data_IF_552329898047
#
_entry.id   IF_552329898047
#
_cell.length_a   1.000
_cell.length_b   1.000
_cell.length_c   1.000
_cell.angle_alpha   90.00
_cell.angle_beta   90.00
_cell.angle_gamma   90.00
#
_symmetry.space_group_name_H-M   'P 1'
#
loop_
_entity.id
_entity.type
_entity.pdbx_description
1 polymer ?
#
# COMPACT_ATOMS: atom_id res chain seq x y z
N UNK A 1 33.80 -3.85 17.10
CA UNK A 1 32.92 -3.26 16.06
C UNK A 1 32.49 -4.09 15.29
N UNK A 2 31.00 -3.33 15.06
CA UNK A 2 29.66 -3.82 14.57
C UNK A 2 29.43 -5.29 14.74
N UNK A 3 28.72 -5.33 16.01
CA UNK A 3 27.43 -6.24 15.21
C UNK A 3 25.87 -5.29 14.82
N UNK A 4 26.14 -6.00 13.83
CA UNK A 4 24.70 -5.40 13.10
C UNK A 4 23.68 -6.37 12.76
N UNK A 5 22.85 -6.96 13.92
CA UNK A 5 21.65 -7.49 13.88
C UNK A 5 20.59 -6.98 13.80
N UNK A 6 19.26 -7.24 12.99
CA UNK A 6 18.18 -6.19 13.03
C UNK A 6 17.66 -6.32 11.97
N UNK A 7 16.45 -7.16 11.50
CA UNK A 7 15.32 -6.14 11.02
C UNK A 7 15.53 -6.10 9.24
N UNK A 8 14.91 -7.29 8.88
CA UNK A 8 14.55 -7.63 7.29
C UNK A 8 13.66 -8.88 6.93
N UNK A 9 13.07 -9.17 7.93
CA UNK A 9 12.07 -10.51 7.78
C UNK A 9 10.63 -9.59 6.45
N UNK A 10 11.68 -9.29 5.29
CA UNK A 10 10.28 -9.05 4.12
C UNK A 10 9.67 -10.02 3.88
N UNK A 11 8.46 -10.20 3.11
CA UNK A 11 7.33 -11.11 3.39
C UNK A 11 7.72 -11.73 2.07
N UNK A 12 8.59 -11.79 1.10
CA UNK A 12 8.92 -13.22 0.17
C UNK A 12 9.35 -14.11 0.73
N UNK A 13 9.69 -14.34 2.28
CA UNK A 13 10.73 -15.36 3.01
C UNK A 13 9.51 -16.33 3.94
N UNK A 14 7.75 -16.17 3.05
CA UNK A 14 7.01 -16.70 4.09
C UNK A 14 6.20 -18.05 3.76
N UNK A 15 7.32 -18.07 2.20
CA UNK A 15 6.98 -19.50 1.43
C UNK A 15 8.05 -20.19 0.94
N UNK A 16 7.99 -20.89 2.08
CA UNK A 16 9.46 -22.03 2.43
C UNK A 16 8.88 -23.47 1.76
N UNK A 17 9.25 -24.11 0.60
CA UNK A 17 8.53 -25.60 0.61
C UNK A 17 9.19 -26.61 1.27
N UNK A 18 9.29 -26.97 2.24
CA UNK A 18 9.56 -27.67 3.18
C UNK A 18 9.45 -29.45 2.45
N UNK A 19 10.58 -30.19 2.30
CA UNK A 19 10.72 -31.42 1.22
C UNK A 19 10.81 -32.29 2.46
N UNK A 20 9.89 -33.67 2.25
CA UNK A 20 10.44 -35.17 2.87
C UNK A 20 11.44 -35.64 2.18
N UNK A 21 12.03 -36.16 2.94
CA UNK A 21 13.44 -36.69 2.46
C UNK A 21 13.56 -37.49 1.13
N UNK A 22 14.60 -37.02 0.55
CA UNK A 22 15.55 -38.07 -0.38
C UNK A 22 14.90 -38.42 -1.67
N UNK A 23 13.99 -38.66 -1.72
CA UNK A 23 13.18 -39.15 -3.63
C UNK A 23 12.75 -38.30 -4.24
N UNK A 24 12.46 -36.82 -3.05
CA UNK A 24 11.82 -35.89 -3.75
C UNK A 24 13.26 -34.72 -4.00
N UNK A 25 14.46 -35.22 -3.75
CA UNK A 25 15.55 -34.19 -4.36
C UNK A 25 15.60 -33.96 -5.86
N UNK A 26 15.97 -35.30 -6.51
CA UNK A 26 16.22 -35.10 -7.67
C UNK A 26 15.27 -34.64 -8.69
N UNK A 27 13.84 -34.77 -8.44
CA UNK A 27 13.07 -34.21 -9.24
C UNK A 27 12.35 -32.77 -9.05
N UNK A 28 12.82 -32.15 -7.71
CA UNK A 28 13.00 -30.89 -7.27
C UNK A 28 14.20 -30.46 -7.90
N UNK A 29 15.89 -30.84 -8.33
CA UNK A 29 16.48 -30.09 -8.62
C UNK A 29 16.12 -30.02 -10.11
N UNK A 30 15.48 -31.15 -10.78
CA UNK A 30 14.88 -31.42 -12.21
C UNK A 30 14.01 -29.76 -12.62
N UNK A 31 13.36 -29.77 -11.88
CA UNK A 31 12.15 -29.10 -11.87
C UNK A 31 12.28 -27.38 -11.65
N UNK A 32 13.67 -26.99 -10.75
CA UNK A 32 14.08 -25.69 -10.26
C UNK A 32 15.09 -25.06 -11.01
N UNK A 33 16.23 -26.07 -11.89
CA UNK A 33 17.46 -26.41 -12.48
C UNK A 33 17.55 -27.06 -13.48
N UNK A 34 16.33 -27.44 -14.01
CA UNK A 34 16.40 -27.89 -15.42
C UNK A 34 16.63 -27.42 -16.53
N UNK A 35 17.10 -26.35 -16.55
CA UNK A 35 17.84 -25.61 -17.54
C UNK A 35 19.48 -25.73 -17.88
N UNK A 36 19.83 -26.87 -16.93
CA UNK A 36 21.08 -27.11 -16.80
C UNK A 36 22.09 -28.71 -15.96
N UNK A 37 22.51 -29.46 -16.42
CA UNK A 37 22.76 -30.75 -15.68
C UNK A 37 23.54 -30.66 -14.65
N UNK A 38 22.39 -30.51 -13.37
CA UNK A 38 22.95 -30.55 -12.65
C UNK A 38 23.76 -31.88 -11.89
N UNK A 39 23.40 -32.79 -12.46
CA UNK A 39 24.59 -33.73 -11.92
C UNK A 39 26.01 -33.81 -12.84
N UNK A 40 26.22 -32.93 -13.49
CA UNK A 40 27.58 -32.88 -14.04
C UNK A 40 28.08 -31.70 -13.44
N UNK A 41 27.51 -31.03 -13.19
CA UNK A 41 28.03 -29.84 -12.67
C UNK A 41 28.45 -29.86 -10.84
N UNK A 42 27.57 -30.96 -10.12
CA UNK A 42 28.21 -31.77 -8.46
C UNK A 42 29.39 -32.50 -9.17
N UNK A 43 29.48 -33.42 -9.98
CA UNK A 43 30.65 -34.63 -10.61
C UNK A 43 31.97 -33.01 -10.80
N UNK A 44 31.95 -32.28 -11.85
CA UNK A 44 32.89 -31.26 -11.82
C UNK A 44 33.20 -30.36 -10.49
N UNK A 45 32.44 -30.06 -9.67
CA UNK A 45 33.05 -29.23 -8.76
C UNK A 45 33.47 -29.95 -7.95
N UNK A 46 33.39 -31.37 -7.80
CA UNK A 46 34.29 -32.34 -6.95
C UNK A 46 35.73 -32.26 -6.21
N UNK A 47 37.07 -31.78 -7.57
CA UNK A 47 37.89 -31.48 -7.19
C UNK A 47 38.54 -30.14 -7.40
N UNK A 48 39.46 -29.88 -6.88
CA UNK A 48 39.93 -28.11 -6.36
C UNK A 48 41.38 -28.37 -6.72
N UNK A 49 42.35 -27.71 -7.24
CA UNK A 49 43.72 -28.22 -7.78
C UNK A 49 43.97 -29.89 -6.64
N UNK A 50 43.62 -30.74 -7.83
CA UNK A 50 43.60 -32.17 -7.35
C UNK A 50 43.37 -32.82 -6.17
N UNK A 51 42.70 -31.52 -4.81
CA UNK A 51 42.30 -32.34 -3.86
C UNK A 51 40.91 -32.72 -4.05
N UNK A 52 40.58 -33.55 -3.74
CA UNK A 52 38.73 -33.96 -3.69
C UNK A 52 38.18 -33.24 -2.07
N UNK A 53 37.20 -32.31 -2.61
CA UNK A 53 36.56 -31.89 -1.80
C UNK A 53 35.13 -32.48 -1.03
N UNK A 54 34.85 -33.23 -1.85
CA UNK A 54 33.60 -34.01 -1.65
C UNK A 54 33.89 -34.91 -0.31
N UNK A 55 35.61 -35.66 -0.50
CA UNK A 55 35.71 -36.71 0.92
C UNK A 55 36.21 -35.86 1.59
N UNK A 56 37.02 -34.81 1.62
CA UNK A 56 38.19 -33.78 2.88
C UNK A 56 37.08 -33.25 3.27
N UNK A 57 36.71 -32.02 2.46
CA UNK A 57 35.74 -30.62 2.75
C UNK A 57 34.76 -30.25 2.08
N UNK A 58 33.66 -31.58 3.03
CA UNK A 58 32.42 -31.48 2.30
C UNK A 58 31.58 -30.11 2.39
N UNK A 59 31.42 -28.84 3.98
CA UNK A 59 30.73 -28.01 3.12
C UNK A 59 31.81 -27.05 2.09
N UNK A 60 32.53 -26.84 1.95
CA UNK A 60 33.23 -26.41 0.78
C UNK A 60 33.13 -26.65 -0.71
N UNK A 61 33.29 -28.25 -0.92
CA UNK A 61 32.21 -29.02 -1.96
C UNK A 61 31.10 -28.29 -2.36
N UNK A 62 29.90 -28.90 -0.81
CA UNK A 62 28.75 -28.09 -1.07
C UNK A 62 28.36 -26.49 -1.89
N UNK A 63 28.96 -25.54 -0.72
CA UNK A 63 28.82 -24.37 -1.20
C UNK A 63 29.28 -23.57 -2.64
N UNK A 64 30.25 -24.55 -3.08
CA UNK A 64 31.35 -24.54 -5.00
C UNK A 64 30.37 -24.88 -5.76
N UNK A 65 29.44 -26.35 -5.29
CA UNK A 65 28.36 -26.58 -5.78
C UNK A 65 27.33 -26.17 -6.16
N UNK A 66 26.83 -25.29 -4.88
CA UNK A 66 25.47 -24.40 -5.32
C UNK A 66 25.77 -23.17 -6.04
N UNK A 67 27.30 -22.59 -5.61
CA UNK A 67 27.72 -21.28 -6.41
C UNK A 67 27.90 -21.38 -8.08
N UNK A 68 27.77 -22.99 -8.33
CA UNK A 68 28.26 -22.92 -10.28
C UNK A 68 26.54 -23.30 -10.30
N UNK A 69 25.75 -23.85 -9.83
CA UNK A 69 24.59 -24.33 -10.39
C UNK A 69 23.76 -22.99 -10.50
N UNK A 70 23.81 -22.24 -9.39
CA UNK A 70 23.77 -20.79 -9.21
C UNK A 70 23.91 -19.50 -10.41
N UNK A 71 24.99 -19.94 -10.72
CA UNK A 71 25.81 -18.68 -11.76
C UNK A 71 25.75 -20.37 -13.08
N UNK A 72 25.55 -20.32 -13.71
CA UNK A 72 25.28 -21.20 -14.60
C UNK A 72 23.81 -21.30 -14.92
N UNK A 73 22.49 -21.45 -13.65
CA UNK A 73 21.32 -21.87 -14.37
C UNK A 73 21.15 -19.92 -14.54
N UNK A 74 20.34 -19.68 -16.23
CA UNK A 74 19.21 -18.71 -15.95
C UNK A 74 17.99 -18.62 -15.15
N UNK A 75 17.37 -19.86 -14.84
CA UNK A 75 15.80 -20.29 -13.96
C UNK A 75 16.60 -19.67 -12.74
N UNK A 76 17.41 -20.12 -11.68
CA UNK A 76 18.19 -19.55 -10.58
C UNK A 76 18.02 -18.12 -10.75
N UNK A 77 18.53 -17.18 -11.84
CA UNK A 77 19.11 -16.48 -12.02
C UNK A 77 17.79 -14.94 -11.90
N UNK A 78 16.77 -15.83 -12.57
CA UNK A 78 15.24 -15.41 -12.80
C UNK A 78 14.82 -15.39 -11.12
N UNK A 79 14.99 -16.30 -10.40
CA UNK A 79 14.13 -16.63 -9.65
C UNK A 79 14.88 -15.41 -7.87
N UNK A 80 16.16 -15.06 -8.31
CA UNK A 80 16.36 -14.60 -7.61
C UNK A 80 16.88 -12.89 -7.97
N UNK A 81 16.15 -12.60 -9.10
CA UNK A 81 16.00 -10.68 -9.26
C UNK A 81 15.07 -10.30 -8.00
N UNK A 82 15.89 -9.03 -7.49
CA UNK A 82 15.58 -8.38 -6.41
C UNK A 82 14.50 -7.80 -6.76
N UNK A 83 13.30 -7.55 -5.75
CA UNK A 83 12.30 -6.70 -5.61
C UNK A 83 12.29 -5.03 -6.54
N UNK A 84 12.01 -4.95 -7.51
CA UNK A 84 12.27 -3.64 -8.27
C UNK A 84 10.15 -3.12 -7.73
N UNK A 85 11.29 -1.56 -7.96
CA UNK A 85 9.72 -0.50 -7.71
C UNK A 85 8.53 -0.74 -8.66
N UNK A 86 7.62 -0.41 -8.98
CA UNK A 86 6.60 -0.78 -10.09
C UNK A 86 6.89 0.78 -10.54
N UNK A 87 7.19 0.96 -12.32
CA UNK A 87 7.04 2.45 -12.56
C UNK A 87 5.45 2.70 -13.57
N UNK A 88 5.09 4.13 -13.16
CA UNK A 88 4.11 4.62 -13.57
C UNK A 88 4.10 4.68 -14.74
N UNK A 89 2.48 4.26 -15.17
CA UNK A 89 1.87 5.06 -16.93
C UNK A 89 1.78 6.13 -16.30
N UNK A 90 2.05 7.23 -17.50
CA UNK A 90 1.67 8.49 -17.61
C UNK A 90 0.66 8.93 -18.99
N UNK A 91 -0.10 9.98 -18.54
CA UNK A 91 -0.77 10.66 -19.86
C UNK A 91 -0.25 11.82 -19.95
N UNK A 92 -0.17 12.88 -20.97
CA UNK A 92 -0.20 14.14 -21.01
C UNK A 92 -1.14 15.35 -19.84
N UNK A 93 -0.87 16.54 -19.60
CA UNK A 93 -1.75 17.17 -18.59
C UNK A 93 -2.80 17.00 -19.60
N UNK A 94 -4.24 17.83 -19.39
CA UNK A 94 -5.36 18.14 -19.32
C UNK A 94 -4.88 19.72 -19.89
N UNK A 95 -4.78 20.20 -18.85
CA UNK A 95 -4.70 21.80 -19.66
C UNK A 95 -2.74 21.64 -19.65
N UNK A 96 -2.40 21.88 -20.87
CA UNK A 96 -1.24 22.04 -21.58
C UNK A 96 -0.43 22.95 -20.54
N UNK A 97 0.13 22.65 -19.97
CA UNK A 97 1.44 23.40 -19.38
C UNK A 97 2.59 23.18 -19.90
N UNK A 98 3.29 22.21 -19.61
CA UNK A 98 4.18 22.05 -19.76
C UNK A 98 4.53 20.15 -20.63
N UNK A 99 4.94 20.11 -21.15
CA UNK A 99 4.89 18.82 -21.96
C UNK A 99 6.08 17.67 -20.98
N UNK A 100 7.07 17.80 -20.26
CA UNK A 100 7.75 17.19 -19.10
C UNK A 100 6.87 16.90 -17.88
N UNK A 101 5.67 17.50 -17.38
CA UNK A 101 4.86 17.01 -16.28
C UNK A 101 3.33 15.99 -17.03
N UNK A 102 3.70 15.37 -16.72
CA UNK A 102 2.55 14.34 -16.73
C UNK A 102 1.82 13.65 -15.79
N UNK A 103 0.60 13.13 -16.18
CA UNK A 103 -0.42 12.52 -14.83
C UNK A 103 0.18 11.40 -14.88
N UNK A 104 0.33 10.98 -13.60
CA UNK A 104 1.41 9.37 -13.12
C UNK A 104 -0.37 8.62 -12.89
N UNK A 105 -0.63 7.56 -13.67
CA UNK A 105 -1.40 6.69 -12.93
C UNK A 105 -0.90 5.91 -11.65
N UNK A 106 -1.98 5.80 -10.65
CA UNK A 106 -1.73 5.46 -9.74
C UNK A 106 -2.73 4.19 -9.40
N UNK A 107 -1.63 3.16 -8.91
CA UNK A 107 -2.39 2.09 -8.61
C UNK A 107 -3.74 1.97 -7.24
N UNK A 108 -4.94 1.08 -7.06
CA UNK A 108 -5.57 0.34 -5.93
C UNK A 108 -4.39 0.66 -5.02
N UNK A 109 -3.55 0.54 -4.82
CA UNK A 109 -2.72 -0.10 -3.36
C UNK A 109 -2.09 1.48 -3.38
N UNK A 110 -1.82 2.33 -3.83
CA UNK A 110 -1.50 3.68 -3.56
C UNK A 110 -2.49 4.69 -3.76
N UNK A 111 -3.80 4.45 -3.76
CA UNK A 111 -4.84 4.97 -3.92
C UNK A 111 -6.40 4.88 -3.65
N UNK A 112 -6.13 3.93 -2.49
CA UNK A 112 -7.53 2.92 -1.80
C UNK A 112 -9.23 3.54 -1.70
N UNK A 113 -8.62 5.22 -1.47
CA UNK A 113 -10.41 6.21 -1.50
C UNK A 113 -10.51 6.40 -3.30
N UNK A 114 -10.16 5.61 -3.76
CA UNK A 114 -10.62 6.34 -5.03
C UNK A 114 -11.68 6.19 -5.76
N UNK A 115 -12.77 6.57 -7.01
CA UNK A 115 -13.31 6.16 -7.59
C UNK A 115 -13.04 4.83 -8.09
N UNK A 116 -13.64 4.34 -8.65
CA UNK A 116 -13.37 2.72 -9.25
C UNK A 116 -12.98 3.28 -10.39
N UNK A 117 -11.78 2.33 -11.04
CA UNK A 117 -10.89 2.66 -12.46
C UNK A 117 -11.11 1.75 -13.26
N UNK A 118 -10.85 2.00 -14.75
CA UNK A 118 -10.11 1.27 -15.31
C UNK A 118 -8.94 1.01 -15.43
N UNK A 119 -8.61 -0.19 -15.55
CA UNK A 119 -6.57 -0.63 -15.99
C UNK A 119 -6.46 1.02 -16.54
N UNK A 120 -4.94 0.98 -16.34
CA UNK A 120 -4.11 2.17 -17.04
C UNK A 120 -4.30 2.49 -18.35
N UNK A 121 -3.97 1.20 -19.15
CA UNK A 121 -4.38 1.18 -20.96
C UNK A 121 -5.32 1.67 -21.29
N UNK A 122 -7.11 1.20 -20.83
CA UNK A 122 -8.22 1.41 -21.20
C UNK A 122 -8.45 3.15 -21.10
N UNK A 123 -7.70 3.49 -19.70
CA UNK A 123 -7.93 4.80 -19.47
C UNK A 123 -6.74 6.29 -20.17
N UNK A 124 -6.00 5.72 -21.31
CA UNK A 124 -5.37 6.08 -22.13
C UNK A 124 -3.69 6.57 -21.46
N UNK A 125 -3.15 5.73 -20.38
CA UNK A 125 -1.85 6.21 -19.84
C UNK A 125 -1.06 4.96 -20.61
N UNK A 126 0.03 5.33 -20.83
CA UNK A 126 1.05 5.19 -21.84
C UNK A 126 2.61 4.77 -20.45
N UNK A 127 3.60 4.32 -21.52
CA UNK A 127 4.80 4.10 -20.52
C UNK A 127 5.73 5.84 -21.34
N UNK A 128 5.79 6.78 -20.54
CA UNK A 128 6.84 7.82 -20.87
C UNK A 128 7.58 8.25 -19.66
N UNK A 129 8.83 8.50 -19.81
CA UNK A 129 9.94 8.67 -19.18
C UNK A 129 11.01 9.42 -19.56
N UNK A 130 11.55 10.52 -19.43
CA UNK A 130 12.66 11.16 -19.65
C UNK A 130 13.55 11.68 -18.54
N UNK A 131 15.03 12.29 -18.40
CA UNK A 131 15.65 12.88 -17.41
C UNK A 131 14.95 13.96 -16.56
N UNK A 132 14.07 14.20 -17.63
CA UNK A 132 13.60 15.71 -17.01
C UNK A 132 11.70 15.38 -17.05
N UNK A 133 11.47 13.95 -16.61
CA UNK A 133 9.98 13.83 -16.21
C UNK A 133 9.66 14.21 -14.85
N UNK A 134 8.51 15.20 -15.06
CA UNK A 134 8.08 15.11 -13.33
C UNK A 134 6.71 14.59 -13.42
N UNK A 135 6.33 13.79 -12.36
CA UNK A 135 4.52 13.16 -12.59
C UNK A 135 3.98 13.66 -11.17
N UNK A 136 2.56 14.10 -11.92
CA UNK A 136 1.67 14.81 -10.98
C UNK A 136 0.23 13.91 -10.72
N UNK A 137 -0.58 14.40 -10.01
CA UNK A 137 -1.79 14.42 -10.03
C UNK A 137 -2.27 15.76 -10.33
N UNK A 138 -3.18 15.82 -12.02
CA UNK A 138 -3.60 16.97 -11.90
C UNK A 138 -5.13 17.13 -11.76
N UNK A 139 -5.51 18.52 -10.99
CA UNK A 139 -6.90 19.14 -10.81
C UNK A 139 -6.75 20.10 -10.98
N UNK A 140 -7.85 20.96 -11.37
CA UNK A 140 -8.04 22.21 -11.06
C UNK A 140 -8.79 23.25 -10.05
N UNK A 141 -8.60 23.89 -9.99
CA UNK A 141 -9.43 24.98 -9.11
C UNK A 141 -10.97 25.16 -9.07
N UNK A 142 -11.81 24.66 -7.96
CA UNK A 142 -12.99 25.06 -8.27
C UNK A 142 -13.22 26.07 -8.64
N UNK A 143 -13.98 26.88 -9.65
CA UNK A 143 -14.75 28.30 -9.85
C UNK A 143 -15.56 28.75 -9.23
N UNK A 144 -15.64 29.85 -8.20
CA UNK A 144 -16.59 30.14 -7.70
C UNK A 144 -17.65 31.47 -8.26
N UNK A 145 -18.68 31.63 -8.16
CA UNK A 145 -19.40 32.49 -8.48
C UNK A 145 -18.66 33.88 -8.71
N UNK A 146 -17.71 34.32 -9.72
CA UNK A 146 -16.82 35.34 -9.76
C UNK A 146 -16.79 35.77 -11.35
N UNK A 147 -16.52 37.33 -11.36
CA UNK A 147 -15.93 37.24 -12.99
C UNK A 147 -14.80 36.94 -13.36
N UNK A 148 -13.59 36.22 -12.47
CA UNK A 148 -12.75 35.34 -12.42
C UNK A 148 -13.05 34.11 -13.32
N UNK A 149 -14.23 33.58 -12.34
CA UNK A 149 -14.17 32.49 -13.37
C UNK A 149 -15.56 32.44 -14.52
N UNK A 150 -15.63 33.55 -15.04
CA UNK A 150 -16.67 33.41 -16.17
C UNK A 150 -15.20 34.18 -17.32
N UNK A 151 -14.41 35.21 -16.79
CA UNK A 151 -13.63 35.11 -17.76
C UNK A 151 -12.13 34.80 -17.74
N UNK A 152 -11.29 34.61 -16.88
CA UNK A 152 -9.94 34.26 -16.96
C UNK A 152 -10.17 32.87 -17.26
N UNK A 153 -8.97 31.77 -17.77
CA UNK A 153 -8.97 30.47 -17.62
C UNK A 153 -8.51 29.74 -16.25
N UNK A 154 -9.12 28.37 -16.22
CA UNK A 154 -9.25 27.28 -15.65
C UNK A 154 -7.59 27.68 -15.04
N UNK A 155 -7.54 27.61 -13.50
CA UNK A 155 -6.16 27.30 -12.78
C UNK A 155 -5.81 26.02 -12.45
N UNK A 156 -5.00 25.47 -13.19
CA UNK A 156 -4.58 24.06 -12.80
C UNK A 156 -3.53 24.23 -11.57
N UNK A 157 -3.96 23.16 -10.58
CA UNK A 157 -3.38 22.80 -9.58
C UNK A 157 -2.76 21.35 -9.73
N UNK A 158 -1.05 21.48 -9.58
CA UNK A 158 -0.43 20.25 -9.72
C UNK A 158 -0.14 19.73 -8.45
N UNK A 159 -0.21 18.49 -8.00
CA UNK A 159 0.47 18.02 -6.63
C UNK A 159 1.41 17.15 -7.41
N UNK A 160 2.91 16.83 -6.64
CA UNK A 160 3.77 16.24 -7.53
C UNK A 160 3.66 14.46 -6.12
N UNK A 161 3.59 13.97 -7.39
CA UNK A 161 4.00 12.25 -6.91
C UNK A 161 5.13 11.71 -8.07
N UNK A 162 5.59 10.84 -7.10
CA UNK A 162 6.55 9.98 -6.98
C UNK A 162 6.37 9.14 -8.63
N UNK A 163 7.92 8.91 -9.55
CA UNK A 163 8.05 8.05 -10.64
C UNK A 163 7.26 6.85 -10.56
N UNK A 164 7.38 5.99 -9.52
CA UNK A 164 7.59 4.59 -8.99
C UNK A 164 6.66 4.34 -7.96
N UNK A 165 6.27 3.44 -7.95
CA UNK A 165 5.73 2.62 -6.56
C UNK A 165 6.19 1.74 -5.61
N UNK A 166 6.58 1.47 -4.67
CA UNK A 166 7.18 0.38 -3.89
C UNK A 166 6.46 -0.48 -3.22
N UNK A 167 5.69 -1.47 -4.11
CA UNK A 167 5.06 -2.26 -3.02
C UNK A 167 5.67 -2.85 -1.78
N UNK A 168 6.76 -3.52 -1.71
CA UNK A 168 7.35 -3.91 -0.61
C UNK A 168 6.89 -2.88 1.30
N UNK A 169 7.55 -1.95 0.45
CA UNK A 169 7.40 -0.57 1.28
C UNK A 169 6.07 -0.55 1.29
N UNK A 170 5.30 -0.34 0.75
CA UNK A 170 3.88 -0.04 1.06
C UNK A 170 2.72 -1.17 1.90
N UNK A 171 3.54 -2.72 1.68
CA UNK A 171 2.92 -3.60 2.34
C UNK A 171 3.10 -3.79 3.86
N UNK A 172 4.58 -3.43 3.89
CA UNK A 172 5.47 -3.10 5.42
C UNK A 172 4.81 -1.82 5.89
N UNK A 173 4.44 -0.79 5.82
CA UNK A 173 3.49 0.47 6.25
C UNK A 173 2.55 -0.15 6.77
N UNK A 174 1.89 -0.95 5.90
CA UNK A 174 0.48 -1.11 5.78
C UNK A 174 -0.06 -2.26 7.20
N UNK A 175 1.30 -3.03 7.22
CA UNK A 175 1.58 -3.93 8.43
C UNK A 175 1.79 -3.73 9.71
N UNK A 176 2.29 -2.50 9.48
CA UNK A 176 3.11 -1.61 11.18
C UNK A 176 1.47 -1.06 11.54
N UNK A 177 0.56 -0.23 10.69
CA UNK A 177 -0.59 0.44 10.59
C UNK A 177 -1.41 -0.53 11.35
N UNK A 178 -1.73 -1.81 11.03
CA UNK A 178 -2.67 -3.08 11.73
C UNK A 178 -2.11 -3.57 12.79
N UNK A 179 -0.42 -3.48 12.96
CA UNK A 179 -0.56 -3.92 14.44
C UNK A 179 -0.56 -2.42 15.25
N UNK A 180 -0.75 -1.53 14.75
CA UNK A 180 -0.93 -0.66 15.98
C UNK A 180 -2.60 -0.90 16.59
N UNK A 181 -2.79 -1.10 18.26
CA UNK A 181 -4.16 -1.36 18.23
C UNK A 181 -4.87 0.20 18.47
N UNK A 182 -6.02 -0.03 17.18
CA UNK A 182 -6.70 0.32 17.00
C UNK A 182 -7.63 1.52 18.44
N UNK A 183 -7.15 2.13 18.86
CA UNK A 183 -7.66 3.26 19.83
C UNK A 183 -8.83 3.61 19.22
N UNK A 184 -10.06 3.29 20.22
CA UNK A 184 -11.22 3.32 19.64
C UNK A 184 -11.11 4.97 19.84
N UNK A 185 -11.04 6.30 18.99
CA UNK A 185 -11.49 7.46 19.16
C UNK A 185 -13.12 6.95 18.79
N UNK A 186 -14.04 6.87 19.50
CA UNK A 186 -15.28 7.39 19.36
C UNK A 186 -15.27 8.79 18.92
N UNK A 187 -16.19 8.90 17.91
CA UNK A 187 -16.20 10.08 17.24
C UNK A 187 -16.88 11.13 18.54
N UNK A 188 -17.00 11.97 19.09
CA UNK A 188 -17.30 12.62 19.80
C UNK A 188 -19.25 13.50 19.04
N UNK A 189 -20.06 12.60 19.67
CA UNK A 189 -21.48 12.56 18.76
C UNK A 189 -21.19 14.33 19.13
N UNK A 190 -21.27 15.11 18.22
CA UNK A 190 -21.90 16.02 18.24
C UNK A 190 -23.71 16.81 17.92
N UNK A 191 -24.42 16.43 18.72
CA UNK A 191 -25.78 16.46 18.96
C UNK A 191 -25.95 17.91 18.02
N UNK A 192 -26.49 17.97 17.04
CA UNK A 192 -27.15 19.18 16.51
C UNK A 192 -28.28 19.35 16.58
N UNK A 193 -28.29 20.58 17.44
CA UNK A 193 -29.71 20.33 17.65
C UNK A 193 -30.26 21.43 16.54
N UNK A 194 -31.24 20.57 16.11
CA UNK A 194 -32.19 21.22 15.06
C UNK A 194 -33.15 21.79 16.18
N UNK A 195 -33.29 23.11 16.29
CA UNK A 195 -34.49 24.05 16.88
C UNK A 195 -35.21 24.15 15.47
N UNK A 196 -36.26 23.32 15.42
CA UNK A 196 -37.48 23.62 14.57
C UNK A 196 -38.44 23.95 15.35
N UNK A 197 -38.57 25.44 15.25
CA UNK A 197 -39.89 25.68 15.56
C UNK A 197 -41.14 25.81 14.17
N UNK A 198 -41.83 24.70 14.21
CA UNK A 198 -42.83 24.71 13.22
C UNK A 198 -44.15 25.37 14.08
N UNK A 199 -44.34 26.56 14.08
CA UNK A 199 -45.88 26.43 14.38
C UNK A 199 -46.83 26.40 12.90
N UNK A 200 -48.12 25.74 13.27
CA UNK A 200 -48.72 26.09 12.17
C UNK A 200 -49.93 25.17 12.49
N UNK A 201 -50.92 24.67 13.72
CA UNK A 201 -52.14 24.75 13.19
C UNK A 201 -53.00 23.58 12.58
N UNK A 202 -53.73 22.42 13.58
CA UNK A 202 -54.98 22.05 13.44
C UNK A 202 -55.03 20.56 13.43
N UNK A 203 -56.04 20.08 14.21
CA UNK A 203 -56.75 18.90 14.29
C UNK A 203 -56.64 17.49 15.01
N UNK A 204 -57.70 17.68 15.96
CA UNK A 204 -58.24 16.86 16.72
C UNK A 204 -57.94 15.33 17.29
N UNK A 205 -58.37 15.20 18.45
CA UNK A 205 -59.38 14.26 18.80
C UNK A 205 -58.75 12.34 19.68
N UNK A 206 -58.49 12.87 21.10
CA UNK A 206 -59.23 11.79 21.98
C UNK A 206 -57.74 10.50 22.09
N UNK A 207 -58.05 9.69 23.33
CA UNK A 207 -58.76 9.79 24.67
C UNK A 207 -58.08 8.94 25.50
N UNK A 208 -58.31 8.88 26.84
CA UNK A 208 -57.65 8.13 27.95
C UNK A 208 -56.34 7.25 27.67
N UNK A 209 -55.50 7.47 28.84
CA UNK A 209 -55.76 7.33 30.37
C UNK A 209 -55.16 7.54 31.57
N UNK A 210 -55.74 7.69 32.74
CA UNK A 210 -55.34 8.38 34.41
C UNK A 210 -53.89 7.83 34.22
N UNK A 211 -52.82 7.90 35.07
CA UNK A 211 -53.37 8.14 36.63
C UNK A 211 -52.07 9.19 37.25
N UNK A 212 -52.46 9.82 38.57
CA UNK A 212 -51.54 10.94 39.42
C UNK A 212 -51.78 9.90 40.76
N UNK A 213 -51.12 10.22 42.25
CA UNK A 213 -50.60 11.71 42.33
C UNK A 213 -49.29 11.62 43.46
N UNK A 214 -48.34 12.53 43.44
CA UNK A 214 -48.23 13.46 44.90
C UNK A 214 -46.90 13.60 45.42
N UNK A 215 -46.16 13.75 45.90
CA UNK A 215 -45.66 14.62 47.31
C UNK A 215 -44.63 15.35 47.35
N UNK A 216 -44.73 16.56 47.31
CA UNK A 216 -44.45 18.11 48.06
C UNK A 216 -43.57 18.21 48.40
N UNK A 217 -42.73 19.56 47.84
CA UNK A 217 -43.06 20.96 48.99
C UNK A 217 -41.40 21.18 49.95
N UNK A 218 -40.70 21.82 49.85
CA UNK A 218 -40.16 23.07 50.89
C UNK A 218 -38.88 23.85 50.06
N UNK A 219 -39.46 24.75 49.93
CA UNK A 219 -39.38 26.17 50.72
C UNK A 219 -37.84 26.59 50.51
N UNK A 220 -37.80 28.08 50.33
CA UNK A 220 -36.38 28.73 50.52
C UNK A 220 -36.12 29.73 49.81
N UNK A 221 -36.77 31.14 50.00
CA UNK A 221 -36.62 32.59 49.20
C UNK A 221 -35.36 33.36 49.38
N UNK A 222 -35.36 33.79 48.26
CA UNK A 222 -35.20 35.23 47.97
C UNK A 222 -33.42 36.02 48.71
N UNK A 223 -32.89 36.61 47.96
CA UNK A 223 -32.43 37.83 48.01
C UNK A 223 -31.04 38.50 48.85
N UNK A 224 -29.72 38.74 48.16
CA UNK A 224 -29.23 39.92 48.03
C UNK A 224 -28.21 40.23 47.34
N UNK A 225 -27.70 41.13 46.47
CA UNK A 225 -26.35 41.74 45.84
C UNK A 225 -25.77 41.89 47.47
N UNK A 226 -24.45 42.16 47.22
CA UNK A 226 -23.68 43.76 47.08
C UNK A 226 -22.17 43.37 46.89
N UNK A 227 -21.63 44.10 45.92
CA UNK A 227 -19.77 44.75 45.62
C UNK A 227 -19.10 43.27 46.41
#
# INVERSE_FOLDING_TARGET
MMARRGVCGRRMATHGLGLHANDDALPWMQQNFGDIDVASIMRWARFYHSKDLMAKDRPRYLARAVAWIELLSKRSHMMEEAPLTYMRKSKPLSLNTNSNLRVAWQTPVARPDGPPRLLAREEGYTFHHNEHSRFVTETYRHPGETLQSRFLAMQPIHTEVSAKEDFQEMYAQQQEQRALPSSVISPTARILHHSVTSEIHGGGGGQHHRSIPRVELSTGGTVKRKS
#
